data_IF_058544868567
#
_entry.id   IF_058544868567
#
_cell.length_a   1.000
_cell.length_b   1.000
_cell.length_c   1.000
_cell.angle_alpha   90.00
_cell.angle_beta   90.00
_cell.angle_gamma   90.00
#
_symmetry.space_group_name_H-M   'P 1'
#
loop_
_entity.id
_entity.type
_entity.pdbx_description
1 polymer ?
#
# COMPACT_ATOMS: atom_id res chain seq x y z
N UNK A 1 -8.32 -61.39 -22.85
CA UNK A 1 -9.24 -60.30 -21.88
C UNK A 1 -9.01 -58.97 -21.56
N UNK A 2 -9.71 -58.16 -21.82
CA UNK A 2 -9.61 -56.65 -21.96
C UNK A 2 -9.58 -56.14 -20.26
N UNK A 3 -8.02 -55.76 -19.81
CA UNK A 3 -8.19 -55.60 -18.27
C UNK A 3 -8.20 -54.73 -17.64
N UNK A 4 -9.12 -54.02 -18.36
CA UNK A 4 -10.16 -52.88 -17.78
C UNK A 4 -11.22 -53.45 -17.34
N UNK A 5 -11.92 -54.48 -17.58
CA UNK A 5 -13.07 -55.40 -17.45
C UNK A 5 -12.91 -55.89 -15.69
N UNK A 6 -11.84 -55.65 -15.01
CA UNK A 6 -11.77 -56.08 -13.56
C UNK A 6 -12.38 -54.73 -12.73
N UNK A 7 -13.20 -54.72 -12.27
CA UNK A 7 -13.39 -53.65 -11.53
C UNK A 7 -12.23 -53.02 -9.99
N UNK A 8 -11.46 -53.86 -9.52
CA UNK A 8 -10.62 -53.56 -9.09
C UNK A 8 -9.20 -52.78 -9.76
N UNK A 9 -9.26 -52.96 -10.98
CA UNK A 9 -7.99 -52.44 -11.83
C UNK A 9 -8.94 -50.94 -11.86
N UNK A 10 -9.85 -51.18 -12.34
CA UNK A 10 -10.59 -49.93 -12.69
C UNK A 10 -10.88 -49.23 -11.78
N UNK A 11 -10.75 -49.35 -10.40
CA UNK A 11 -10.90 -48.64 -9.35
C UNK A 11 -9.79 -47.68 -8.73
N UNK A 12 -8.44 -48.50 -9.03
CA UNK A 12 -7.33 -48.02 -8.46
C UNK A 12 -6.68 -47.53 -9.41
N UNK A 13 -6.98 -47.07 -10.46
CA UNK A 13 -6.93 -46.35 -11.93
C UNK A 13 -7.71 -45.09 -11.59
N UNK A 14 -8.66 -45.29 -11.32
CA UNK A 14 -9.16 -43.91 -10.86
C UNK A 14 -9.04 -43.20 -9.60
N UNK A 15 -8.53 -44.02 -8.76
CA UNK A 15 -7.78 -43.34 -7.75
C UNK A 15 -6.44 -42.97 -7.84
N UNK A 16 -5.71 -43.25 -8.71
CA UNK A 16 -4.17 -43.07 -8.86
C UNK A 16 -4.59 -41.52 -9.80
N UNK A 17 -5.62 -41.29 -10.87
CA UNK A 17 -5.55 -40.51 -11.67
C UNK A 17 -6.13 -39.38 -11.24
N UNK A 18 -7.36 -39.45 -9.70
CA UNK A 18 -7.71 -38.35 -8.82
C UNK A 18 -6.59 -37.57 -8.02
N UNK A 19 -5.27 -38.61 -7.69
CA UNK A 19 -4.02 -37.91 -7.05
C UNK A 19 -3.01 -37.76 -8.11
N UNK A 20 -3.07 -38.11 -8.93
CA UNK A 20 -2.35 -37.37 -9.89
C UNK A 20 -2.93 -36.31 -10.51
N UNK A 21 -4.15 -35.72 -10.86
CA UNK A 21 -5.07 -34.76 -11.13
C UNK A 21 -4.67 -33.31 -9.95
N UNK A 22 -4.75 -34.07 -8.41
CA UNK A 22 -4.97 -33.36 -7.48
C UNK A 22 -3.30 -32.49 -7.17
N UNK A 23 -2.41 -33.60 -7.71
CA UNK A 23 -0.60 -33.08 -6.89
C UNK A 23 -0.54 -32.40 -8.18
N UNK A 24 -0.87 -32.26 -9.53
CA UNK A 24 -0.68 -32.01 -10.91
C UNK A 24 -0.88 -30.30 -10.43
N UNK A 25 -2.11 -30.24 -9.86
CA UNK A 25 -2.91 -28.95 -9.35
C UNK A 25 -2.31 -28.02 -8.39
N UNK A 26 -2.16 -29.15 -7.12
CA UNK A 26 -0.68 -28.30 -6.37
C UNK A 26 0.28 -27.91 -6.68
N UNK A 27 0.92 -28.68 -7.50
CA UNK A 27 2.33 -27.91 -7.92
C UNK A 27 1.88 -26.61 -9.26
N UNK A 28 0.81 -27.09 -10.07
CA UNK A 28 0.79 -25.74 -10.59
C UNK A 28 0.61 -24.49 -9.87
N UNK A 29 -0.30 -24.70 -9.21
CA UNK A 29 -0.73 -23.45 -8.25
C UNK A 29 0.41 -23.01 -7.74
N UNK A 30 1.15 -23.56 -6.46
CA UNK A 30 2.49 -23.21 -6.42
C UNK A 30 3.09 -22.36 -7.46
N UNK A 31 4.07 -23.11 -8.25
CA UNK A 31 4.93 -22.58 -9.29
C UNK A 31 3.83 -21.63 -9.65
N UNK A 32 2.55 -21.56 -10.46
CA UNK A 32 1.92 -20.17 -10.61
C UNK A 32 2.43 -19.15 -9.54
N UNK A 33 1.91 -19.31 -8.51
CA UNK A 33 2.30 -18.23 -7.76
C UNK A 33 3.73 -17.66 -7.50
N UNK A 34 5.09 -18.65 -7.78
CA UNK A 34 6.10 -17.98 -7.73
C UNK A 34 6.87 -17.23 -9.05
N UNK A 35 6.16 -18.33 -9.89
CA UNK A 35 6.64 -17.45 -11.51
C UNK A 35 5.81 -16.30 -12.10
N UNK A 36 4.49 -15.96 -11.08
CA UNK A 36 4.17 -14.82 -11.43
C UNK A 36 4.06 -13.49 -10.38
N UNK A 37 5.55 -13.51 -9.75
CA UNK A 37 5.78 -11.95 -9.46
C UNK A 37 6.08 -11.33 -10.27
N UNK A 38 5.22 -9.97 -10.38
CA UNK A 38 5.73 -8.96 -11.47
C UNK A 38 6.94 -8.43 -10.36
N UNK A 39 7.58 -8.15 -12.01
CA UNK A 39 8.88 -7.67 -12.14
C UNK A 39 9.30 -6.74 -11.28
N UNK A 40 10.30 -6.24 -10.57
CA UNK A 40 10.44 -5.21 -9.30
C UNK A 40 10.08 -5.58 -7.68
N UNK A 41 8.88 -6.90 -7.51
CA UNK A 41 8.16 -7.07 -6.26
C UNK A 41 9.05 -7.52 -5.48
N UNK A 42 9.93 -8.02 -5.65
CA UNK A 42 11.30 -8.60 -5.05
C UNK A 42 12.09 -7.70 -4.39
N UNK A 43 12.82 -6.71 -5.01
CA UNK A 43 12.96 -5.68 -5.02
C UNK A 43 12.59 -5.05 -3.98
N UNK A 44 10.99 -4.75 -3.88
CA UNK A 44 10.00 -3.76 -3.01
C UNK A 44 10.12 -4.31 -1.94
N UNK A 45 9.72 -5.51 -1.87
CA UNK A 45 9.79 -6.13 -0.56
C UNK A 45 10.99 -6.03 0.18
N UNK A 46 12.44 -5.92 -0.35
CA UNK A 46 13.58 -6.03 0.81
C UNK A 46 13.64 -4.49 0.79
N UNK A 47 13.15 -3.50 -0.18
CA UNK A 47 13.26 -2.28 0.39
C UNK A 47 12.45 -2.16 1.75
N UNK A 48 10.90 -2.39 2.10
CA UNK A 48 10.30 -2.61 3.06
C UNK A 48 10.65 -3.11 4.06
N UNK A 49 11.40 -4.36 4.02
CA UNK A 49 12.23 -5.03 5.45
C UNK A 49 13.14 -3.69 5.24
N UNK A 50 13.91 -2.93 4.84
CA UNK A 50 15.15 -2.22 4.75
C UNK A 50 14.10 -0.33 5.85
N UNK A 51 13.27 -0.47 5.52
CA UNK A 51 12.27 0.68 6.07
C UNK A 51 11.85 0.27 7.50
N UNK A 52 11.28 -1.02 7.69
CA UNK A 52 10.84 -0.83 9.06
C UNK A 52 12.12 -1.37 9.99
N UNK A 53 13.82 -1.38 9.29
CA UNK A 53 15.08 -1.74 9.75
C UNK A 53 15.48 -0.09 10.42
N UNK A 54 14.76 0.94 9.77
CA UNK A 54 15.38 2.56 9.60
C UNK A 54 16.62 2.75 8.59
N UNK A 55 17.09 1.99 7.74
CA UNK A 55 17.86 1.74 6.78
C UNK A 55 17.17 2.40 5.31
N UNK A 56 16.79 3.76 5.38
CA UNK A 56 16.26 4.46 4.44
C UNK A 56 17.11 4.71 3.06
N UNK A 57 18.74 4.84 3.19
CA UNK A 57 19.74 4.91 2.08
C UNK A 57 19.44 2.98 1.57
N UNK A 58 19.94 1.84 1.89
CA UNK A 58 19.09 0.33 1.61
C UNK A 58 17.69 0.19 1.07
N UNK A 59 17.39 1.12 1.66
CA UNK A 59 15.95 0.91 1.10
C UNK A 59 15.46 1.95 -0.15
N UNK A 60 16.35 2.81 -0.55
CA UNK A 60 15.89 4.04 -1.66
C UNK A 60 17.04 2.39 -2.96
N UNK A 61 18.10 2.37 -2.33
CA UNK A 61 18.99 1.58 -3.06
C UNK A 61 17.88 0.23 -4.23
N UNK A 62 16.85 -0.60 -3.67
CA UNK A 62 16.06 -1.63 -3.43
C UNK A 62 15.13 -0.84 -4.33
N UNK A 63 14.69 0.03 -4.10
CA UNK A 63 13.43 0.60 -4.80
C UNK A 63 14.16 1.34 -6.13
N UNK A 64 15.27 2.12 -6.07
CA UNK A 64 15.60 2.42 -7.58
C UNK A 64 16.14 0.88 -8.85
N UNK A 65 16.23 0.02 -7.94
CA UNK A 65 16.34 -1.59 -8.61
C UNK A 65 14.98 -2.02 -9.39
N UNK A 66 14.00 -1.66 -8.32
CA UNK A 66 12.68 -2.04 -8.41
C UNK A 66 12.08 -1.19 -9.86
N UNK A 67 12.51 0.16 -10.16
CA UNK A 67 12.17 1.17 -11.04
C UNK A 67 13.06 0.80 -12.15
N UNK A 68 14.58 0.03 -12.00
CA UNK A 68 15.18 0.39 -13.79
C UNK A 68 14.09 -0.91 -14.42
N UNK A 69 13.80 -1.95 -13.43
CA UNK A 69 13.32 -3.27 -14.26
C UNK A 69 11.61 -2.85 -14.68
N UNK A 70 10.92 -1.99 -13.41
CA UNK A 70 9.41 -1.39 -14.22
C UNK A 70 9.55 0.18 -13.39
N UNK A 71 9.48 1.06 -14.26
CA UNK A 71 9.94 2.63 -14.09
C UNK A 71 8.27 2.62 -13.67
N UNK A 72 7.55 2.57 -13.52
CA UNK A 72 6.07 2.78 -13.13
C UNK A 72 5.94 2.10 -12.05
N UNK A 73 6.25 0.97 -11.19
CA UNK A 73 6.05 0.04 -10.03
C UNK A 73 5.56 1.10 -9.36
N UNK A 74 4.22 0.20 -8.78
CA UNK A 74 3.54 1.57 -7.90
C UNK A 74 3.89 1.46 -6.67
N UNK A 75 4.28 -0.03 -5.87
CA UNK A 75 4.56 -0.36 -4.59
C UNK A 75 6.51 0.40 -4.22
N UNK A 76 7.31 0.48 -5.65
CA UNK A 76 8.43 0.97 -5.36
C UNK A 76 8.40 2.24 -5.45
N UNK A 77 7.57 3.03 -6.37
CA UNK A 77 7.68 4.74 -5.97
C UNK A 77 7.07 4.85 -4.49
N UNK A 78 5.89 4.10 -4.16
CA UNK A 78 5.71 4.59 -3.00
C UNK A 78 6.64 4.10 -1.67
N UNK A 79 7.21 3.54 -1.94
CA UNK A 79 7.96 2.66 -1.32
C UNK A 79 9.36 4.19 -1.01
N UNK A 80 9.59 4.29 -2.01
CA UNK A 80 11.00 5.35 -2.12
C UNK A 80 10.33 6.72 -1.69
N UNK A 81 9.12 7.14 -1.96
CA UNK A 81 8.48 8.48 -1.94
C UNK A 81 8.06 8.57 0.24
N UNK A 82 8.02 7.07 0.66
CA UNK A 82 8.15 6.83 2.26
C UNK A 82 9.50 6.86 2.72
N UNK A 83 10.19 6.48 1.73
CA UNK A 83 12.13 5.84 2.02
C UNK A 83 12.56 8.06 2.42
N UNK A 84 12.07 8.83 1.70
CA UNK A 84 12.74 9.91 1.08
C UNK A 84 12.07 10.85 2.72
N UNK A 85 10.54 10.38 2.98
CA UNK A 85 9.79 11.12 3.80
C UNK A 85 10.53 10.95 5.01
N UNK A 86 11.09 9.69 5.46
CA UNK A 86 11.20 9.30 6.88
C UNK A 86 12.98 9.60 6.89
N UNK A 87 13.67 9.55 5.87
CA UNK A 87 14.69 10.26 5.64
C UNK A 87 14.80 11.73 5.95
N UNK A 88 13.94 12.68 6.35
CA UNK A 88 13.95 14.00 6.05
C UNK A 88 14.47 14.19 5.06
N UNK A 89 14.04 14.28 3.72
CA UNK A 89 13.86 14.41 2.39
C UNK A 89 12.43 15.11 2.14
N UNK A 90 12.09 15.99 2.45
CA UNK A 90 10.67 16.13 2.31
C UNK A 90 10.33 16.68 0.47
N UNK A 91 11.47 17.72 -0.28
CA UNK A 91 11.45 17.80 -1.42
C UNK A 91 11.13 16.55 -2.28
N UNK A 92 11.83 15.73 -2.39
CA UNK A 92 12.19 14.28 -3.00
C UNK A 92 10.89 13.09 -2.64
N UNK A 93 10.67 13.30 -1.47
CA UNK A 93 9.15 12.84 -1.16
C UNK A 93 8.12 13.36 -2.11
N UNK A 94 7.90 14.66 -1.92
CA UNK A 94 6.74 15.46 -2.50
C UNK A 94 6.96 15.20 -4.18
N UNK A 95 7.92 15.21 -4.75
CA UNK A 95 8.04 14.95 -6.02
C UNK A 95 7.71 13.64 -6.40
N UNK A 96 7.98 12.73 -5.88
CA UNK A 96 7.58 11.04 -5.99
C UNK A 96 6.43 10.54 -5.74
N UNK A 97 5.51 11.45 -4.99
CA UNK A 97 4.07 11.38 -4.29
C UNK A 97 3.31 12.12 -5.36
N UNK A 98 3.43 13.14 -5.64
CA UNK A 98 2.78 13.84 -6.54
C UNK A 98 2.84 13.31 -8.75
N UNK A 99 4.87 12.29 -8.71
CA UNK A 99 4.72 11.47 -10.23
C UNK A 99 3.68 10.48 -9.94
N UNK A 100 3.41 9.48 -8.42
CA UNK A 100 2.73 8.52 -8.00
C UNK A 100 1.24 8.88 -8.65
N UNK A 101 0.57 9.79 -7.54
CA UNK A 101 -0.73 10.61 -8.02
C UNK A 101 -0.75 11.13 -9.35
N UNK A 102 -0.06 11.54 -10.43
CA UNK A 102 -0.54 11.92 -11.48
C UNK A 102 -0.53 10.59 -12.53
N UNK A 103 0.67 9.29 -12.11
CA UNK A 103 -0.07 8.39 -13.06
C UNK A 103 -0.89 7.70 -12.70
N UNK A 104 -1.57 7.43 -11.68
CA UNK A 104 -2.62 6.56 -11.17
C UNK A 104 -3.36 7.18 -11.53
N UNK A 105 -3.98 8.84 -11.26
CA UNK A 105 -5.37 9.47 -11.77
C UNK A 105 -5.47 9.39 -13.54
N UNK A 106 -4.26 8.97 -14.30
CA UNK A 106 -4.20 8.77 -15.63
C UNK A 106 -4.29 6.85 -16.14
N UNK A 107 -4.00 6.43 -15.48
CA UNK A 107 -3.78 5.06 -15.88
C UNK A 107 -4.62 4.01 -14.78
N UNK A 108 -5.29 4.34 -14.08
CA UNK A 108 -5.92 2.95 -12.64
C UNK A 108 -7.44 2.87 -13.83
N UNK A 109 -7.59 1.84 -13.90
CA UNK A 109 -8.77 1.48 -14.47
C UNK A 109 -9.78 1.66 -13.05
N UNK A 110 -11.24 1.56 -13.52
CA UNK A 110 -12.07 1.77 -12.43
C UNK A 110 -12.35 0.72 -11.91
N UNK A 111 -11.94 -0.92 -12.04
CA UNK A 111 -11.94 -2.37 -11.51
C UNK A 111 -10.72 -2.44 -10.24
N UNK A 112 -9.72 -1.83 -10.96
CA UNK A 112 -8.20 -1.75 -10.01
C UNK A 112 -8.59 -1.41 -8.69
N UNK A 113 -9.14 -1.91 -7.84
CA UNK A 113 -8.72 -1.97 -6.63
C UNK A 113 -7.80 -1.95 -5.46
N UNK A 114 -7.01 -2.35 -6.29
CA UNK A 114 -5.28 -2.36 -5.74
C UNK A 114 -4.54 -0.89 -6.16
N UNK A 115 -5.02 -0.45 -7.35
CA UNK A 115 -4.56 0.97 -7.72
C UNK A 115 -5.69 1.94 -7.36
N UNK A 116 -6.36 1.86 -7.03
CA UNK A 116 -7.40 2.79 -6.48
C UNK A 116 -7.09 2.75 -4.86
N UNK A 117 -6.80 1.85 -3.85
CA UNK A 117 -6.28 1.91 -2.91
C UNK A 117 -4.69 2.58 -2.67
N UNK A 118 -3.78 2.53 -3.70
CA UNK A 118 -2.45 2.76 -4.05
C UNK A 118 -2.59 4.51 -4.45
N UNK A 119 -3.91 5.23 -4.90
CA UNK A 119 -4.43 5.99 -5.22
C UNK A 119 -4.52 7.05 -4.10
N UNK A 120 -5.20 6.39 -3.32
CA UNK A 120 -5.97 6.70 -2.05
C UNK A 120 -5.33 7.09 -0.76
N UNK A 121 -3.90 6.40 -0.57
CA UNK A 121 -3.10 6.16 -0.19
C UNK A 121 -1.69 7.23 -0.17
N UNK A 122 -1.37 7.48 -1.52
CA UNK A 122 -0.57 8.36 -1.95
C UNK A 122 -0.86 9.53 -1.88
N UNK A 123 -2.33 10.16 -2.02
CA UNK A 123 -2.76 11.31 -1.28
C UNK A 123 -2.66 11.39 0.08
N UNK A 124 -3.06 10.58 0.98
CA UNK A 124 -2.96 10.49 1.97
C UNK A 124 -1.64 10.79 2.42
N UNK A 125 -0.25 10.47 2.33
CA UNK A 125 0.56 10.30 2.43
C UNK A 125 1.62 11.47 2.41
N UNK A 126 1.28 12.01 1.10
CA UNK A 126 1.48 13.62 0.67
C UNK A 126 0.94 14.82 1.52
N UNK A 127 -0.52 14.20 1.87
CA UNK A 127 -1.09 15.29 3.39
C UNK A 127 -0.31 14.93 4.26
N UNK A 128 -0.10 14.02 5.01
CA UNK A 128 1.00 13.89 6.22
C UNK A 128 1.87 14.30 5.97
N UNK A 129 2.81 14.58 4.43
CA UNK A 129 4.10 15.40 4.35
C UNK A 129 3.52 16.61 4.56
N UNK A 130 2.45 17.41 3.96
CA UNK A 130 2.39 18.78 3.75
C UNK A 130 2.06 19.05 5.34
N UNK A 131 1.41 18.33 6.00
CA UNK A 131 0.98 18.52 7.18
C UNK A 131 2.04 19.02 8.20
N UNK A 132 3.21 17.88 8.54
CA UNK A 132 4.46 17.90 8.79
C UNK A 132 5.23 19.11 8.72
N UNK A 133 5.12 19.98 7.28
CA UNK A 133 5.41 20.77 6.86
C UNK A 133 4.56 22.45 7.14
N UNK A 134 3.42 22.05 7.73
CA UNK A 134 2.67 23.22 8.61
C UNK A 134 2.11 23.68 7.00
N UNK A 135 2.03 23.29 6.20
CA UNK A 135 1.23 23.59 4.74
C UNK A 135 -0.55 23.15 4.93
N UNK A 136 -0.73 23.43 6.07
CA UNK A 136 -2.17 22.61 6.21
C UNK A 136 -3.35 22.89 5.28
N UNK A 137 -3.52 23.94 4.15
CA UNK A 137 -4.48 24.11 3.18
C UNK A 137 -4.04 22.81 2.24
N UNK A 138 -3.13 22.23 1.97
CA UNK A 138 -2.55 21.63 0.71
C UNK A 138 -2.70 19.74 1.51
N UNK A 139 -2.18 19.91 3.00
CA UNK A 139 -2.54 18.76 3.22
C UNK A 139 -4.22 18.34 3.72
N UNK A 140 -4.98 19.25 4.05
CA UNK A 140 -6.24 19.34 4.10
C UNK A 140 -7.48 18.55 2.64
N UNK A 141 -6.49 19.11 1.47
CA UNK A 141 -7.43 18.56 0.49
C UNK A 141 -6.66 17.47 0.20
N UNK A 142 -5.39 17.12 -0.04
CA UNK A 142 -5.23 15.90 0.09
C UNK A 142 -5.90 14.66 0.79
N UNK A 143 -6.18 14.53 1.89
CA UNK A 143 -6.65 13.95 3.14
C UNK A 143 -8.66 14.01 2.40
N UNK A 144 -9.06 15.05 2.21
CA UNK A 144 -9.92 14.93 1.10
C UNK A 144 -9.97 14.41 -0.26
N UNK A 145 -9.29 14.33 -1.20
CA UNK A 145 -9.57 13.32 -1.85
C UNK A 145 -8.77 11.69 -1.62
N UNK A 146 -8.27 11.99 -1.03
CA UNK A 146 -7.71 10.32 -0.18
C UNK A 146 -9.05 9.92 -0.04
N UNK A 147 -9.91 10.16 1.13
CA UNK A 147 -11.44 9.63 2.05
C UNK A 147 -12.24 9.57 0.40
N UNK A 148 -12.46 10.51 -0.61
CA UNK A 148 -13.05 10.16 -1.86
C UNK A 148 -12.80 9.09 -2.29
N UNK A 149 -11.86 8.99 -2.30
CA UNK A 149 -11.28 7.59 -3.61
C UNK A 149 -11.28 6.36 -3.39
N UNK A 150 -11.30 6.33 -1.97
CA UNK A 150 -11.29 5.51 -1.30
C UNK A 150 -10.90 5.53 0.68
N UNK A 151 -12.09 5.24 1.26
CA UNK A 151 -12.82 5.35 2.54
C UNK A 151 -12.15 4.39 3.35
N UNK A 152 -12.10 3.14 3.00
CA UNK A 152 -11.97 1.86 3.60
C UNK A 152 -10.33 1.88 3.51
N UNK A 153 -9.28 2.29 2.72
CA UNK A 153 -8.16 2.21 2.47
C UNK A 153 -7.03 3.35 3.92
N UNK A 154 -8.08 4.41 3.70
CA UNK A 154 -7.41 5.46 4.72
C UNK A 154 -7.65 5.64 6.35
N UNK A 155 -9.05 5.05 6.80
CA UNK A 155 -9.94 5.20 7.78
C UNK A 155 -9.49 4.22 8.96
N UNK A 156 -8.73 3.38 8.43
CA UNK A 156 -8.27 2.90 9.10
C UNK A 156 -9.07 1.49 9.67
N UNK A 157 -9.03 0.23 10.80
CA UNK A 157 -9.48 -0.86 10.86
C UNK A 157 -11.21 -0.70 11.45
N UNK A 158 -12.17 -0.93 10.71
CA UNK A 158 -12.97 -0.98 10.85
C UNK A 158 -13.91 -0.82 12.30
N UNK A 159 -14.98 -0.73 12.69
CA UNK A 159 -15.49 -0.72 14.14
C UNK A 159 -14.98 -2.42 14.83
N UNK A 160 -15.59 -3.38 13.37
CA UNK A 160 -15.56 -4.74 13.90
C UNK A 160 -14.31 -4.70 14.18
N UNK A 161 -13.25 -4.75 13.69
CA UNK A 161 -11.58 -4.99 13.78
C UNK A 161 -11.12 -4.39 15.01
N UNK A 162 -11.99 -3.14 15.70
CA UNK A 162 -11.45 -2.50 16.88
C UNK A 162 -11.69 -3.30 18.01
N UNK A 163 -13.28 -4.30 18.05
CA UNK A 163 -13.94 -4.42 18.84
C UNK A 163 -13.03 -5.65 18.73
N UNK A 164 -12.68 -6.63 17.97
CA UNK A 164 -11.73 -7.66 17.48
C UNK A 164 -10.55 -7.95 18.22
N UNK A 165 -10.03 -6.85 18.24
CA UNK A 165 -8.51 -7.02 17.79
C UNK A 165 -8.02 -5.60 19.50
N UNK A 166 -8.96 -4.82 19.30
CA UNK A 166 -8.64 -3.61 20.71
C UNK A 166 -7.52 -2.53 20.37
N UNK A 167 -7.19 -2.66 18.69
CA UNK A 167 -6.48 -1.46 18.17
C UNK A 167 -6.97 -0.14 18.21
N UNK A 168 -6.11 0.84 19.29
CA UNK A 168 -6.20 1.97 19.59
C UNK A 168 -6.78 2.75 18.15
N UNK A 169 -7.63 3.35 18.61
CA UNK A 169 -8.07 4.96 17.38
C UNK A 169 -6.93 5.43 16.75
N UNK A 170 -6.05 4.64 15.26
CA UNK A 170 -4.98 5.86 14.59
C UNK A 170 -6.15 7.27 14.55
N UNK A 171 -5.09 8.33 14.56
CA UNK A 171 -5.38 9.40 13.95
C UNK A 171 -5.43 9.52 11.93
N UNK A 172 -6.85 8.65 12.28
CA UNK A 172 -7.26 8.70 10.42
C UNK A 172 -7.21 10.23 9.92
N UNK A 173 -7.26 10.32 8.20
CA UNK A 173 -7.10 11.08 7.19
C UNK A 173 -8.27 11.87 7.83
N UNK A 174 -9.34 11.17 8.20
CA UNK A 174 -10.89 11.91 8.34
C UNK A 174 -10.64 12.87 9.03
N UNK A 175 -10.01 12.32 10.84
CA UNK A 175 -9.62 12.83 12.06
C UNK A 175 -9.06 14.21 11.98
N UNK A 176 -7.84 14.13 11.14
CA UNK A 176 -6.93 15.26 10.47
C UNK A 176 -7.57 16.16 10.14
N UNK A 177 -8.32 15.59 8.54
CA UNK A 177 -8.79 16.62 7.89
C UNK A 177 -10.02 17.57 8.69
N UNK A 178 -10.51 16.87 9.69
CA UNK A 178 -11.60 17.37 10.65
C UNK A 178 -10.93 18.85 11.10
N UNK A 179 -9.74 18.31 12.06
CA UNK A 179 -8.97 19.27 12.49
C UNK A 179 -8.83 19.92 12.32
N UNK A 180 -7.91 20.19 10.80
CA UNK A 180 -7.92 21.22 9.97
C UNK A 180 -8.56 22.15 9.72
N UNK A 181 -9.93 21.68 9.14
CA UNK A 181 -11.22 22.31 9.10
C UNK A 181 -11.47 23.26 10.11
N UNK A 182 -11.17 22.64 11.05
CA UNK A 182 -11.94 23.67 12.18
C UNK A 182 -11.02 24.62 12.73
N UNK A 183 -10.02 24.72 12.78
CA UNK A 183 -8.63 25.30 13.15
C UNK A 183 -8.19 26.53 12.29
N UNK A 184 -8.24 26.18 11.01
CA UNK A 184 -7.31 26.43 10.16
C UNK A 184 -7.65 27.92 9.45
N UNK A 185 -9.09 28.52 9.98
CA UNK A 185 -9.27 29.74 10.08
C UNK A 185 -9.20 30.50 11.32
N UNK A 186 -8.60 30.25 11.95
CA UNK A 186 -8.16 30.94 13.19
C UNK A 186 -6.74 30.86 13.29
N UNK A 187 -6.00 30.23 12.09
CA UNK A 187 -4.79 30.28 12.00
C UNK A 187 -3.89 31.56 12.06
N UNK A 188 -2.66 32.20 12.65
CA UNK A 188 -1.62 33.23 12.72
C UNK A 188 -0.75 33.00 10.86
N UNK A 189 -0.85 33.86 10.70
CA UNK A 189 0.31 33.90 9.68
C UNK A 189 1.92 33.10 10.24
N UNK A 190 2.38 31.97 9.74
CA UNK A 190 3.97 31.36 10.23
C UNK A 190 3.15 30.40 11.56
N UNK A 191 2.45 30.07 12.26
CA UNK A 191 1.27 29.27 13.32
C UNK A 191 1.17 28.08 13.06
N UNK A 192 1.98 26.83 13.25
CA UNK A 192 1.49 25.81 12.66
C UNK A 192 0.65 24.91 13.80
N UNK A 193 -1.13 24.29 13.31
CA UNK A 193 -1.46 23.45 14.02
C UNK A 193 -0.82 21.88 14.10
N UNK A 194 -0.62 21.94 15.38
CA UNK A 194 0.21 20.83 15.99
C UNK A 194 -0.71 20.36 17.61
N UNK A 195 -0.92 19.16 16.68
CA UNK A 195 -1.96 18.20 18.09
C UNK A 195 -0.56 16.92 18.22
N UNK A 196 0.00 17.37 19.65
CA UNK A 196 1.27 16.30 19.44
C UNK A 196 0.59 14.64 19.54
N UNK A 197 -0.45 14.28 20.58
CA UNK A 197 -1.04 13.11 20.15
C UNK A 197 -1.62 12.42 19.15
N UNK A 198 -2.28 13.49 18.34
CA UNK A 198 -2.70 12.71 16.89
C UNK A 198 -1.49 12.65 16.56
N UNK A 199 -0.67 13.84 16.01
CA UNK A 199 0.30 13.99 15.15
C UNK A 199 1.53 12.84 15.18
N UNK A 200 1.95 12.02 16.82
CA UNK A 200 2.24 11.02 17.38
C UNK A 200 1.70 9.95 16.39
N UNK A 201 0.20 9.82 15.69
CA UNK A 201 -0.59 8.91 15.99
C UNK A 201 -0.96 8.77 14.39
N UNK A 202 -0.10 9.60 13.56
CA UNK A 202 -0.65 9.33 11.79
C UNK A 202 0.16 8.15 10.99
N UNK A 203 -0.31 7.33 10.57
CA UNK A 203 0.02 6.54 10.21
C UNK A 203 0.27 6.37 8.52
N UNK A 204 1.32 6.21 8.29
CA UNK A 204 1.66 6.43 6.86
C UNK A 204 1.37 4.84 6.27
N UNK A 205 0.56 5.20 5.29
CA UNK A 205 0.16 4.06 4.41
C UNK A 205 0.60 3.18 3.06
N UNK A 206 1.19 1.87 3.12
CA UNK A 206 1.48 1.58 2.13
C UNK A 206 0.76 0.15 1.35
N UNK A 207 -0.10 0.18 0.34
CA UNK A 207 -1.28 -0.72 0.20
C UNK A 207 -0.33 -1.92 -0.18
#
# INVERSE_FOLDING_TARGET
>A
MNPFSDPKVTRRFVILMAIATFVMFSIWAVVRSYSLTPDGDYEVRQGDIFIGDGKFDKALERFDEALKVQPNHRGALMGRALAFMMSDRPVEAEAEFTYLINYLTKNVEPDDRTGIGTLAAAYNNRGILYDRQCRHKMAFDDYIQAIKIDEGAVDGPGIVDKIIYGTPDPSTARLRARFLHENMANLKDGECLKHPEMDAEQRMYKP
#
